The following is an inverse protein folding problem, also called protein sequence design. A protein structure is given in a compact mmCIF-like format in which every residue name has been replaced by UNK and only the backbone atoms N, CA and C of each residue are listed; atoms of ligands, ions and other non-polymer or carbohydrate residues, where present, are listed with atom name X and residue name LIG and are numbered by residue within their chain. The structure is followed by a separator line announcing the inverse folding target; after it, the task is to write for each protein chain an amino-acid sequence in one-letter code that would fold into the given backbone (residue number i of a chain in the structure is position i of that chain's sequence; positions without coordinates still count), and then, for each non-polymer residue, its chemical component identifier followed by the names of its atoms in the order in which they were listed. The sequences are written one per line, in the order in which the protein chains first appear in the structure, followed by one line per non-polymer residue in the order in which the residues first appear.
data_IF_810622624384
#
_entry.id   IF_810622624384
#
_cell.length_a   1.000
_cell.length_b   1.000
_cell.length_c   1.000
_cell.angle_alpha   90.00
_cell.angle_beta   90.00
_cell.angle_gamma   90.00
#
_symmetry.space_group_name_H-M   'P 1'
#
loop_
_entity.id
_entity.type
_entity.pdbx_description
1 polymer ?
#
# COMPACT_ATOMS: atom_id res chain seq x y z
N UNK A 1 1.42 2.65 -1.63
CA UNK A 1 1.63 1.45 -0.91
C UNK A 1 2.13 0.89 -2.55
N UNK A 2 1.72 1.29 -4.36
CA UNK A 2 2.20 0.70 -5.58
C UNK A 2 3.81 1.35 -5.47
N UNK A 3 4.10 2.49 -5.26
CA UNK A 3 5.77 2.44 -5.26
C UNK A 3 6.64 1.89 -4.17
N UNK A 4 6.21 1.44 -2.93
CA UNK A 4 6.55 0.37 -2.09
C UNK A 4 6.76 -0.98 -2.71
N UNK A 5 5.73 -1.38 -3.41
CA UNK A 5 5.05 -2.88 -3.76
C UNK A 5 6.49 -2.98 -4.99
N UNK A 6 7.13 -1.85 -5.88
CA UNK A 6 7.90 -1.84 -7.03
C UNK A 6 9.13 -1.25 -6.40
N UNK A 7 9.53 -1.06 -4.81
CA UNK A 7 10.74 -0.51 -4.93
C UNK A 7 11.90 -1.38 -4.40
N UNK A 8 13.39 -1.20 -4.40
CA UNK A 8 14.28 -1.95 -4.21
C UNK A 8 14.84 -2.89 -4.85
N UNK A 9 14.48 -2.51 -6.46
CA UNK A 9 15.29 -3.69 -7.30
C UNK A 9 14.01 -4.53 -7.98
N UNK A 10 12.78 -4.84 -7.19
CA UNK A 10 11.72 -5.85 -7.05
C UNK A 10 11.26 -5.55 -8.32
N UNK A 11 10.81 -7.38 -9.06
CA UNK A 11 9.73 -7.14 -10.24
C UNK A 11 8.60 -6.95 -10.13
N UNK A 12 7.88 -5.65 -11.19
CA UNK A 12 7.01 -5.00 -11.43
C UNK A 12 5.51 -5.99 -10.74
N UNK A 13 4.86 -5.52 -10.06
CA UNK A 13 3.58 -5.92 -9.84
C UNK A 13 2.76 -5.07 -10.14
N UNK A 14 1.21 -5.69 -10.13
CA UNK A 14 -0.15 -5.08 -10.14
C UNK A 14 -0.72 -4.76 -9.11
N UNK A 15 -1.57 -4.34 -8.88
CA UNK A 15 -2.65 -4.14 -7.61
C UNK A 15 -3.67 -5.44 -7.86
N UNK A 16 -3.54 -6.40 -7.12
CA UNK A 16 -4.74 -7.24 -6.79
C UNK A 16 -5.81 -7.00 -6.41
N UNK A 17 -5.42 -6.31 -5.05
CA UNK A 17 -7.03 -5.95 -4.50
C UNK A 17 -6.30 -4.72 -3.52
N UNK A 18 -7.32 -3.44 -2.57
CA UNK A 18 -7.12 -3.02 -1.93
C UNK A 18 -7.93 -2.69 -1.38
N UNK A 19 -8.15 -3.26 -0.01
CA UNK A 19 -9.19 -2.76 0.89
C UNK A 19 -8.71 -1.61 2.04
N UNK A 20 -10.00 -0.38 1.69
CA UNK A 20 -9.39 0.68 2.64
C UNK A 20 -10.91 0.86 3.84
N UNK A 21 -10.16 1.14 4.91
CA UNK A 21 -10.92 1.10 6.39
C UNK A 21 -10.96 2.84 6.27
N UNK A 22 -11.74 3.81 6.34
CA UNK A 22 -12.00 5.45 6.75
C UNK A 22 -12.53 4.96 7.77
N UNK A 23 -11.67 5.74 8.80
CA UNK A 23 -11.63 5.96 10.24
C UNK A 23 -12.30 6.89 10.71
N UNK A 24 -12.32 8.40 9.50
CA UNK A 24 -12.83 9.80 10.02
C UNK A 24 -12.42 10.25 8.52
N UNK A 25 -13.08 11.55 8.86
CA UNK A 25 -12.69 12.54 7.83
C UNK A 25 -11.20 12.79 7.94
N UNK A 26 -10.77 13.00 6.63
CA UNK A 26 -9.30 13.11 6.10
C UNK A 26 -9.49 14.52 5.83
N UNK A 27 -8.53 15.35 6.81
CA UNK A 27 -9.17 17.28 6.62
C UNK A 27 -8.13 17.08 5.32
N UNK A 28 -8.36 18.23 4.77
CA UNK A 28 -7.59 19.03 3.11
C UNK A 28 -6.31 20.22 3.85
N UNK A 29 -5.89 20.31 2.63
CA UNK A 29 -5.04 21.46 3.04
C UNK A 29 -4.01 21.42 4.47
N UNK A 30 -3.84 20.39 4.96
CA UNK A 30 -2.93 20.01 5.82
C UNK A 30 -1.72 19.13 5.42
N UNK A 31 -0.75 19.18 6.01
CA UNK A 31 0.14 18.03 6.02
C UNK A 31 -0.63 16.71 6.47
N UNK A 32 -0.34 15.76 5.65
CA UNK A 32 -1.08 14.63 6.60
C UNK A 32 0.44 13.74 6.42
N UNK A 33 0.62 12.68 7.12
CA UNK A 33 1.51 11.36 7.30
C UNK A 33 1.02 9.94 6.90
N UNK A 34 1.91 9.76 5.85
CA UNK A 34 1.46 8.04 5.31
C UNK A 34 2.73 7.43 5.60
N UNK A 35 2.01 6.32 6.18
CA UNK A 35 2.93 5.22 6.30
C UNK A 35 2.56 3.99 5.71
N UNK A 36 3.51 3.26 5.18
CA UNK A 36 3.14 1.72 4.11
C UNK A 36 4.32 1.33 4.97
N UNK A 37 3.81 -0.42 4.97
CA UNK A 37 4.95 -1.23 5.47
C UNK A 37 4.63 -3.13 4.55
N UNK A 38 5.74 -3.29 4.32
CA UNK A 38 5.65 -4.31 3.17
C UNK A 38 5.69 -5.66 4.13
N UNK A 39 4.80 -6.21 4.65
CA UNK A 39 4.29 -7.23 5.96
C UNK A 39 4.79 -8.38 5.24
N UNK A 40 5.04 -8.88 4.17
CA UNK A 40 5.53 -10.31 3.63
C UNK A 40 5.78 -10.45 2.42
N UNK A 41 6.06 -11.57 1.44
CA UNK A 41 6.00 -11.84 0.22
C UNK A 41 5.54 -13.69 -0.14
N UNK A 42 5.02 -13.60 -0.66
CA UNK A 42 4.23 -15.58 -0.67
C UNK A 42 4.36 -15.97 -2.21
N UNK A 43 5.27 -16.36 -2.80
CA UNK A 43 5.65 -16.95 -4.17
C UNK A 43 5.62 -15.24 -4.89
N UNK A 44 4.42 -15.14 -6.24
CA UNK A 44 3.98 -13.87 -6.77
C UNK A 44 3.43 -12.95 -6.05
N UNK A 45 2.81 -13.41 -4.52
CA UNK A 45 1.90 -12.30 -3.74
C UNK A 45 2.65 -12.02 -2.65
N UNK A 46 2.41 -10.38 -2.82
CA UNK A 46 3.29 -9.55 -1.89
C UNK A 46 1.75 -8.70 -1.29
N UNK A 47 2.20 -8.78 0.19
CA UNK A 47 0.88 -8.15 1.03
C UNK A 47 1.92 -7.10 1.65
N UNK A 48 0.96 -5.97 1.60
CA UNK A 48 1.56 -4.58 2.38
C UNK A 48 0.49 -3.75 3.44
N UNK A 49 0.49 -3.31 4.14
CA UNK A 49 -0.31 -2.47 4.97
C UNK A 49 0.13 -0.68 5.33
N UNK A 50 -0.93 -0.18 5.32
CA UNK A 50 -0.19 1.69 5.51
C UNK A 50 -1.94 1.84 6.18
N UNK A 51 -1.26 3.44 6.30
CA UNK A 51 -2.48 4.18 7.18
C UNK A 51 -1.63 5.60 6.70
N UNK A 52 -2.88 6.53 6.79
CA UNK A 52 -3.07 7.96 6.43
C UNK A 52 -3.12 8.56 7.85
N UNK A 53 -2.22 9.76 8.00
CA UNK A 53 -2.49 9.69 10.04
C UNK A 53 -2.23 11.78 9.35
N UNK A 54 -3.57 12.25 10.36
CA UNK A 54 -4.03 13.35 11.16
C UNK A 54 -3.25 13.40 12.57
N UNK A 55 -1.72 13.85 12.49
CA UNK A 55 -0.99 13.91 13.75
C UNK A 55 -1.17 12.75 14.48
N UNK A 56 -1.66 12.14 15.35
CA UNK A 56 -1.35 10.85 15.83
C UNK A 56 -2.96 10.49 15.66
N UNK A 57 -3.63 10.67 14.62
CA UNK A 57 -5.20 9.86 14.22
C UNK A 57 -4.78 9.19 13.71
N UNK A 58 -5.25 7.92 13.03
CA UNK A 58 -5.45 7.55 12.04
C UNK A 58 -7.16 7.59 11.50
N UNK A 59 -6.61 8.65 9.97
CA UNK A 59 -8.18 9.13 9.32
C UNK A 59 -8.27 7.33 8.57
N UNK A 60 -7.32 6.88 7.91
CA UNK A 60 -7.76 6.05 6.76
C UNK A 60 -6.56 4.65 6.75
N UNK A 61 -6.27 3.76 7.06
CA UNK A 61 -5.82 2.24 7.16
C UNK A 61 -6.34 1.12 5.71
N UNK A 62 -5.18 0.83 5.34
CA UNK A 62 -5.55 -0.21 3.83
C UNK A 62 -4.63 -1.41 4.55
N UNK A 63 -5.22 -2.13 3.53
CA UNK A 63 -4.46 -3.85 3.01
C UNK A 63 -4.56 -3.69 2.12
N UNK A 64 -3.40 -4.45 1.43
CA UNK A 64 -3.06 -4.59 -0.07
C UNK A 64 -2.78 -5.77 -0.32
N UNK A 65 -3.04 -6.66 -1.78
CA UNK A 65 -2.20 -7.44 -2.55
C UNK A 65 -1.59 -6.78 -3.60
N UNK A 66 -0.13 -6.88 -3.81
CA UNK A 66 0.20 -7.06 -5.25
C UNK A 66 0.36 -8.14 -5.58
N UNK A 67 0.46 -8.49 -6.86
CA UNK A 67 1.01 -9.65 -8.41
C UNK A 67 2.45 -9.57 -8.68
N UNK A 68 3.40 -10.25 -8.24
CA UNK A 68 4.46 -10.09 -9.58
C UNK A 68 3.99 -10.53 -11.06
N UNK A 69 4.63 -9.70 -11.79
CA UNK A 69 4.00 -10.36 -13.35
C UNK A 69 5.07 -11.25 -13.85
N UNK A 70 4.76 -12.32 -14.58
CA UNK A 70 5.45 -13.39 -15.32
C UNK A 70 6.19 -12.39 -16.32
N UNK A 71 7.35 -13.46 -16.95
CA UNK A 71 8.20 -13.23 -18.12
C UNK A 71 6.36 -12.54 -19.14
N UNK A 72 6.73 -11.40 -20.06
CA UNK A 72 6.17 -11.33 -20.69
C UNK A 72 4.58 -10.92 -20.67
N UNK A 73 4.14 -10.32 -19.45
CA UNK A 73 3.33 -9.72 -18.88
C UNK A 73 3.46 -8.12 -18.83
N UNK A 74 2.44 -7.07 -19.51
CA UNK A 74 2.89 -5.63 -19.33
C UNK A 74 2.18 -5.00 -18.48
#
# INVERSE_FOLDING_TARGET
MGRLSNAGGRPVARTAYLHVNFRGITPIDVPLRVEVRFDREEGRKRYLTGALYDGASVTADAEALFVTLLPGQR
#
